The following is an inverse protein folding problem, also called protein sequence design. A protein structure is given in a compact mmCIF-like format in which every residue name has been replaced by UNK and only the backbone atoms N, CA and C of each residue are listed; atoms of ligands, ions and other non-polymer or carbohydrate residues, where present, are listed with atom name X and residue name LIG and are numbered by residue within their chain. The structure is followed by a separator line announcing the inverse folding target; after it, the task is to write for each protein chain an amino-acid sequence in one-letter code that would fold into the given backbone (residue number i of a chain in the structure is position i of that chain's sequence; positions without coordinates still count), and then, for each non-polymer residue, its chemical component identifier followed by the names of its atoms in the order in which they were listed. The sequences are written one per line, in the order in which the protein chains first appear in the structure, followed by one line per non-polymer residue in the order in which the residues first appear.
data_IF_272849620599
#
_entry.id   IF_272849620599
#
_cell.length_a   1.000
_cell.length_b   1.000
_cell.length_c   1.000
_cell.angle_alpha   90.00
_cell.angle_beta   90.00
_cell.angle_gamma   90.00
#
_symmetry.space_group_name_H-M   'P 1'
#
loop_
_entity.id
_entity.type
_entity.pdbx_description
1 polymer ?
#
# COMPACT_ATOMS: atom_id res chain seq x y z
N UNK A 1 1.42 -2.99 1.50
CA UNK A 1 0.94 -3.80 0.03
C UNK A 1 -0.21 -3.94 -0.03
N UNK A 2 -1.21 -3.44 -1.32
CA UNK A 2 -2.60 -4.15 -1.35
C UNK A 2 -3.89 -3.15 -0.14
N UNK A 3 -5.08 -3.10 -0.95
CA UNK A 3 -6.28 -2.43 -0.44
C UNK A 3 -7.51 -3.79 -0.35
N UNK A 4 -7.19 -4.85 0.00
CA UNK A 4 -8.18 -5.41 -0.31
C UNK A 4 -9.02 -5.68 1.31
N UNK A 5 -9.67 -6.75 1.55
CA UNK A 5 -10.39 -6.58 2.48
C UNK A 5 -9.63 -6.85 3.84
N UNK A 6 -8.00 -7.59 3.63
CA UNK A 6 -7.06 -7.93 4.91
C UNK A 6 -6.21 -6.34 5.07
N UNK A 7 -5.76 -5.84 3.55
CA UNK A 7 -4.82 -4.70 4.17
C UNK A 7 -5.81 -3.45 4.44
N UNK A 8 -7.32 -3.27 3.82
CA UNK A 8 -8.24 -1.93 4.19
C UNK A 8 -8.08 -1.89 5.64
N UNK A 9 -8.68 -3.27 6.67
CA UNK A 9 -9.12 -3.85 7.52
C UNK A 9 -7.57 -3.26 8.59
N UNK A 10 -6.59 -3.66 7.98
CA UNK A 10 -5.06 -3.41 8.37
C UNK A 10 -4.91 -2.06 8.84
N UNK A 11 -5.01 -1.12 7.67
CA UNK A 11 -4.89 -0.17 7.60
C UNK A 11 -6.17 0.75 8.78
N UNK A 12 -6.83 0.47 8.52
CA UNK A 12 -8.20 1.08 9.51
C UNK A 12 -7.53 1.08 10.99
N UNK A 13 -7.48 -0.62 11.14
CA UNK A 13 -7.04 -0.31 12.78
C UNK A 13 -5.57 0.13 12.73
N UNK A 14 -4.27 0.29 11.93
CA UNK A 14 -3.36 0.83 12.30
C UNK A 14 -3.47 2.24 12.81
N UNK A 15 -4.77 3.17 12.24
CA UNK A 15 -4.79 4.70 11.74
C UNK A 15 -5.69 5.02 13.47
N UNK A 16 -6.66 3.86 13.34
CA UNK A 16 -7.24 4.20 15.07
C UNK A 16 -6.92 3.44 16.16
N UNK A 17 -5.02 3.30 16.38
CA UNK A 17 -3.99 2.97 17.18
C UNK A 17 -3.20 3.89 17.36
N UNK A 18 -3.62 4.97 16.29
CA UNK A 18 -2.66 6.07 16.03
C UNK A 18 -1.70 6.54 15.07
N UNK A 19 -1.44 5.08 14.23
CA UNK A 19 -0.44 4.67 13.12
C UNK A 19 -0.35 5.90 12.35
N UNK A 20 0.56 6.24 11.69
CA UNK A 20 0.33 7.54 10.12
C UNK A 20 0.77 6.24 9.14
N UNK A 21 -0.38 5.82 8.02
CA UNK A 21 -0.09 5.12 6.90
C UNK A 21 0.19 5.93 6.14
N UNK A 22 1.66 6.21 5.75
CA UNK A 22 1.85 6.96 4.41
C UNK A 22 1.48 6.32 2.76
N UNK A 23 2.22 5.35 2.89
CA UNK A 23 1.75 4.80 1.66
C UNK A 23 1.31 3.60 1.56
N UNK A 24 0.10 3.66 0.44
CA UNK A 24 -0.23 2.35 -0.28
C UNK A 24 0.22 2.11 -1.79
N UNK A 25 0.36 0.44 -1.47
CA UNK A 25 0.35 0.19 -3.04
C UNK A 25 -1.05 -0.23 -3.11
N UNK A 26 -1.20 0.03 -4.79
CA UNK A 26 -2.48 -0.21 -5.43
C UNK A 26 -2.45 -0.89 -6.50
N UNK A 27 -3.58 -1.52 -7.32
CA UNK A 27 -3.76 -1.84 -8.49
C UNK A 27 -4.07 -0.84 -9.17
N UNK A 28 -3.05 -0.88 -10.24
CA UNK A 28 -3.37 0.46 -11.38
C UNK A 28 -3.11 -0.34 -12.71
N UNK A 29 -4.33 -0.21 -13.74
CA UNK A 29 -3.96 -1.34 -14.98
C UNK A 29 -3.47 -0.29 -16.04
N UNK A 30 -3.00 0.75 -15.35
CA UNK A 30 -2.63 2.03 -16.71
C UNK A 30 -1.03 1.96 -16.35
N UNK A 31 -0.38 1.06 -15.04
CA UNK A 31 1.15 0.69 -15.14
C UNK A 31 1.35 -0.69 -15.86
N UNK A 32 2.48 -0.96 -16.60
CA UNK A 32 2.76 -1.97 -17.16
C UNK A 32 3.08 -2.89 -16.20
N UNK A 33 3.65 -2.89 -14.72
CA UNK A 33 3.53 -4.24 -14.04
C UNK A 33 2.03 -4.30 -13.35
N UNK A 34 1.13 -3.64 -13.74
CA UNK A 34 -0.38 -3.40 -13.21
C UNK A 34 -0.56 -2.42 -11.98
N UNK A 35 0.38 -2.34 -11.13
CA UNK A 35 0.80 -1.87 -9.83
C UNK A 35 1.17 -0.29 -9.62
N UNK A 36 0.93 0.74 -8.87
CA UNK A 36 1.12 1.75 -8.41
C UNK A 36 1.15 1.80 -7.17
N UNK A 37 1.75 3.02 -6.29
CA UNK A 37 1.09 3.53 -5.25
C UNK A 37 0.34 4.55 -4.84
N UNK A 38 -0.23 4.90 -3.53
CA UNK A 38 -0.33 6.40 -3.10
C UNK A 38 0.61 6.65 -2.20
N UNK A 39 1.10 7.87 -2.09
CA UNK A 39 1.36 8.67 -1.21
C UNK A 39 1.17 9.66 -0.46
N UNK A 40 0.60 9.54 0.69
CA UNK A 40 0.03 11.07 1.29
C UNK A 40 1.21 11.71 2.56
N UNK A 41 1.48 12.61 2.53
CA UNK A 41 1.99 13.50 3.73
C UNK A 41 1.60 13.63 4.89
N UNK A 42 0.40 13.39 5.07
CA UNK A 42 -0.48 13.41 6.26
C UNK A 42 -0.94 11.84 6.72
N UNK A 43 -1.19 11.46 5.57
CA UNK A 43 -1.28 9.74 5.67
C UNK A 43 -2.72 9.59 5.15
N UNK A 44 -3.71 8.46 5.30
CA UNK A 44 -5.04 8.26 4.66
C UNK A 44 -5.96 8.42 5.60
N UNK A 45 -6.81 9.08 5.42
CA UNK A 45 -8.29 8.21 5.83
C UNK A 45 -9.11 7.33 5.78
N UNK A 46 -9.31 6.49 6.09
CA UNK A 46 -9.77 5.09 5.74
C UNK A 46 -11.48 5.20 5.00
N UNK A 47 -12.25 6.15 6.03
CA UNK A 47 -13.26 6.47 5.10
C UNK A 47 -13.64 6.75 3.66
N UNK A 48 -12.55 8.05 3.77
CA UNK A 48 -12.43 8.84 2.25
C UNK A 48 -11.53 8.00 1.04
N UNK A 49 -10.32 7.08 1.67
CA UNK A 49 -10.46 5.62 0.72
C UNK A 49 -11.22 4.81 0.39
N UNK A 50 -12.16 4.03 1.58
CA UNK A 50 -13.18 3.26 1.12
C UNK A 50 -14.35 3.99 0.42
N UNK A 51 -14.42 4.99 0.97
CA UNK A 51 -15.89 5.82 -0.15
C UNK A 51 -15.53 6.17 -1.73
N UNK A 52 -14.13 6.77 -1.78
CA UNK A 52 -13.19 6.43 -3.55
C UNK A 52 -13.70 5.08 -4.18
N UNK A 53 -12.85 3.91 -3.40
CA UNK A 53 -12.97 2.80 -3.85
C UNK A 53 -14.30 2.51 -4.33
N UNK A 54 -15.34 2.61 -3.32
CA UNK A 54 -16.77 2.06 -3.54
C UNK A 54 -17.04 3.16 -4.96
N UNK A 55 -17.23 4.13 -5.14
CA UNK A 55 -17.81 5.22 -6.54
C UNK A 55 -16.72 4.81 -7.65
N UNK A 56 -15.42 4.75 -7.20
CA UNK A 56 -14.39 4.37 -8.72
C UNK A 56 -13.66 2.92 -8.99
N UNK A 57 -14.13 2.03 -8.13
CA UNK A 57 -13.78 0.73 -8.20
C UNK A 57 -12.12 0.20 -8.02
N UNK A 58 -12.04 1.50 -8.22
CA UNK A 58 -10.21 1.50 -8.21
C UNK A 58 -9.31 2.37 -7.10
N UNK A 59 -8.47 2.84 -6.64
CA UNK A 59 -7.89 3.97 -6.11
C UNK A 59 -6.95 4.80 -7.07
N UNK A 60 -6.60 4.40 -8.05
CA UNK A 60 -5.99 5.05 -8.92
C UNK A 60 -6.95 6.76 -9.24
N UNK A 61 -6.00 7.54 -9.21
CA UNK A 61 -6.78 8.90 -9.10
C UNK A 61 -7.20 9.40 -7.75
N UNK A 62 -6.93 8.70 -6.40
CA UNK A 62 -7.65 9.44 -5.40
C UNK A 62 -6.54 10.61 -5.32
N UNK A 63 -7.51 11.59 -4.92
CA UNK A 63 -7.59 13.01 -5.12
C UNK A 63 -6.44 13.54 -3.55
N UNK A 64 -6.38 12.50 -2.91
CA UNK A 64 -5.78 13.22 -1.68
C UNK A 64 -4.61 12.81 -1.18
N UNK A 65 -3.89 12.29 -2.66
CA UNK A 65 -2.03 11.66 -2.29
C UNK A 65 -1.62 11.55 -4.10
N UNK A 66 -0.72 11.53 -3.71
CA UNK A 66 0.73 11.71 -5.13
C UNK A 66 0.66 10.34 -5.53
N UNK A 67 0.25 10.18 -6.62
CA UNK A 67 0.43 8.54 -7.76
C UNK A 67 2.19 8.47 -7.16
N UNK A 68 2.78 7.25 -6.53
CA UNK A 68 4.28 7.20 -7.20
C UNK A 68 4.30 6.09 -7.73
N UNK A 69 5.56 5.41 -8.27
CA UNK A 69 5.42 4.26 -9.22
C UNK A 69 5.86 3.01 -8.18
N UNK A 70 5.62 1.46 -8.80
CA UNK A 70 5.88 0.68 -7.61
C UNK A 70 7.45 0.62 -7.55
N UNK A 71 7.98 0.43 -8.36
CA UNK A 71 9.51 1.03 -7.99
C UNK A 71 10.03 1.85 -6.90
N UNK A 72 8.99 3.05 -6.80
CA UNK A 72 9.67 4.03 -5.83
C UNK A 72 8.73 3.55 -4.41
N UNK A 73 7.86 2.88 -4.37
CA UNK A 73 7.16 2.26 -3.03
C UNK A 73 8.19 1.25 -2.38
N UNK A 74 8.78 -0.01 -2.98
CA UNK A 74 9.74 -0.88 -2.80
C UNK A 74 11.12 0.01 -2.18
N UNK A 75 11.13 1.09 -2.50
CA UNK A 75 12.63 1.53 -2.37
C UNK A 75 12.56 2.97 -0.98
N UNK A 76 11.28 3.01 -1.33
CA UNK A 76 11.12 4.13 -0.11
C UNK A 76 11.24 2.83 1.35
N UNK A 77 11.79 4.05 2.48
CA UNK A 77 11.81 3.66 4.01
C UNK A 77 10.70 3.23 4.65
N UNK A 78 10.46 1.88 5.42
CA UNK A 78 9.21 2.25 6.12
C UNK A 78 9.87 1.18 7.47
N UNK A 79 8.94 2.33 8.74
CA UNK A 79 9.15 1.68 9.98
C UNK A 79 8.61 0.29 10.57
N UNK A 80 7.27 -0.32 9.02
CA UNK A 80 6.61 -1.48 9.39
C UNK A 80 6.41 -1.79 7.69
N UNK A 81 6.48 -2.50 6.98
CA UNK A 81 6.14 -2.78 5.72
C UNK A 81 4.78 -4.10 5.80
N UNK A 82 3.66 -4.24 5.67
CA UNK A 82 2.46 -5.05 5.29
C UNK A 82 2.28 -5.38 4.17
N UNK A 83 3.09 -6.44 3.70
CA UNK A 83 2.31 -7.34 2.19
C UNK A 83 1.17 -7.64 2.56
N UNK A 84 -0.27 -7.45 2.00
CA UNK A 84 -1.50 -8.17 2.36
C UNK A 84 -2.00 -8.08 0.67
N UNK A 85 -1.38 -8.26 -0.08
CA UNK A 85 -2.13 -9.07 -1.84
C UNK A 85 -1.71 -9.90 -2.41
N UNK A 86 -0.66 -9.98 -3.00
CA UNK A 86 -0.24 -11.22 -3.78
C UNK A 86 1.22 -11.99 -3.18
N UNK A 87 1.21 -13.44 -3.72
CA UNK A 87 1.85 -14.39 -3.02
C UNK A 87 3.31 -13.77 -3.51
N UNK A 88 4.72 -14.56 -3.00
CA UNK A 88 5.66 -13.88 -3.87
C UNK A 88 6.27 -12.28 -4.30
N UNK A 89 5.50 -11.48 -3.66
CA UNK A 89 6.15 -9.99 -3.88
C UNK A 89 7.02 -9.83 -3.52
N UNK A 90 7.93 -10.25 -2.52
CA UNK A 90 8.86 -9.93 -1.88
C UNK A 90 9.92 -10.91 -2.94
N UNK A 91 10.54 -10.39 -4.00
CA UNK A 91 11.52 -11.27 -5.18
C UNK A 91 13.04 -11.15 -4.32
N UNK A 92 13.62 -11.57 -4.45
CA UNK A 92 15.12 -11.38 -3.99
C UNK A 92 16.05 -10.10 -4.71
N UNK A 93 15.37 -9.54 -5.94
CA UNK A 93 15.63 -7.91 -6.14
C UNK A 93 15.13 -6.93 -4.56
N UNK A 94 13.81 -7.56 -4.62
CA UNK A 94 12.96 -6.28 -3.82
C UNK A 94 14.07 -6.55 -2.20
N UNK A 95 14.06 -7.48 -1.77
CA UNK A 95 14.71 -7.94 -0.43
C UNK A 95 15.95 -7.38 -0.59
N UNK A 96 16.86 -7.10 -1.53
CA UNK A 96 18.42 -6.59 -1.67
C UNK A 96 18.48 -4.87 -1.28
N UNK A 97 16.93 -4.57 -1.58
CA UNK A 97 16.99 -3.27 -1.69
C UNK A 97 16.31 -2.73 -0.50
N UNK A 98 15.38 -3.15 -0.39
CA UNK A 98 14.36 -3.42 1.50
C UNK A 98 14.84 -2.51 2.33
N UNK A 99 14.74 -1.44 2.80
CA UNK A 99 14.99 -0.42 3.94
C UNK A 99 13.96 -0.42 4.91
N UNK A 100 13.33 -1.38 5.51
CA UNK A 100 12.36 -1.93 6.21
C UNK A 100 12.76 -2.47 7.73
N UNK A 101 12.03 -1.41 8.91
CA UNK A 101 12.70 -2.30 10.52
C UNK A 101 11.91 -3.48 10.97
N UNK A 102 10.72 -3.64 10.37
CA UNK A 102 9.95 -4.51 9.98
C UNK A 102 8.90 -4.76 9.71
N UNK A 103 8.72 -6.61 8.83
CA UNK A 103 7.49 -6.70 8.59
C UNK A 103 6.25 -7.23 8.73
N UNK A 104 5.46 -7.37 8.41
CA UNK A 104 4.37 -8.37 8.82
C UNK A 104 3.22 -8.84 7.91
N UNK A 105 3.53 -10.04 8.33
CA UNK A 105 2.69 -10.95 6.39
C UNK A 105 1.35 -11.26 6.95
N UNK A 106 0.32 -10.36 6.33
CA UNK A 106 -1.25 -10.48 6.12
C UNK A 106 -1.61 -11.49 5.09
N UNK A 107 -0.68 -11.44 3.94
CA UNK A 107 -0.81 -12.57 2.42
C UNK A 107 -0.17 -13.49 2.82
N UNK A 108 -0.30 -14.64 2.37
CA UNK A 108 0.53 -16.53 2.43
C UNK A 108 1.65 -16.01 1.08
N UNK A 109 2.52 -15.84 1.83
CA UNK A 109 4.00 -16.09 1.52
C UNK A 109 4.23 -15.40 -0.03
N UNK A 110 3.91 -13.81 1.04
CA UNK A 110 4.21 -12.76 -0.06
C UNK A 110 5.89 -12.32 0.01
#
# INVERSE_FOLDING_TARGET
QGFGNVGSYTLKYLIEEGAKVKYLSIRDESEECGRSALYSEDGFDYESLQKYREENKTLAGYPDAEKISDETFWKTKFDILIPAALENIITEEIAKNLDVNKAAEDANGP
#
